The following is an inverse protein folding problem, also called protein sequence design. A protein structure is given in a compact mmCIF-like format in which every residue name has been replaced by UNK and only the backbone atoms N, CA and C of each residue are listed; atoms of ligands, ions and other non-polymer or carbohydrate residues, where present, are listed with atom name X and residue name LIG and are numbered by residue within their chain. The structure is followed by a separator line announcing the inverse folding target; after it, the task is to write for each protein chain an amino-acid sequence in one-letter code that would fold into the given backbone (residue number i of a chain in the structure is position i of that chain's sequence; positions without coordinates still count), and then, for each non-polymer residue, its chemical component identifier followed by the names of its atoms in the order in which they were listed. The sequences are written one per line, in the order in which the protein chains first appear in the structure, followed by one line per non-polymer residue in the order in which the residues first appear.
data_IF_513971458176
#
_entry.id   IF_513971458176
#
_cell.length_a   1.000
_cell.length_b   1.000
_cell.length_c   1.000
_cell.angle_alpha   90.00
_cell.angle_beta   90.00
_cell.angle_gamma   90.00
#
_symmetry.space_group_name_H-M   'P 1'
#
loop_
_entity.id
_entity.type
_entity.pdbx_description
1 polymer ?
#
# COMPACT_ATOMS: atom_id res chain seq x y z
N UNK A 1 18.70 1.40 -1.47
CA UNK A 1 19.15 1.19 -3.15
C UNK A 1 17.44 1.66 -3.69
N UNK A 2 16.89 2.03 -4.61
CA UNK A 2 15.41 2.52 -5.31
C UNK A 2 14.80 1.12 -5.24
N UNK A 3 13.47 1.32 -5.16
CA UNK A 3 12.55 0.45 -5.17
C UNK A 3 12.93 -0.34 -6.34
N UNK A 4 12.33 -1.43 -6.40
CA UNK A 4 13.01 -2.01 -7.88
C UNK A 4 11.47 -2.59 -8.63
N UNK A 5 10.61 -2.17 -8.19
CA UNK A 5 9.01 -2.29 -8.86
C UNK A 5 8.76 -1.19 -9.20
N UNK A 6 8.08 -1.36 -10.40
CA UNK A 6 7.11 -0.48 -11.24
C UNK A 6 5.84 -0.29 -10.45
N UNK A 7 5.26 -1.32 -9.89
CA UNK A 7 4.27 -2.01 -9.16
C UNK A 7 4.29 -1.85 -8.04
N UNK A 8 3.35 -2.82 -7.40
CA UNK A 8 3.42 -3.46 -5.99
C UNK A 8 5.23 -4.12 -5.98
N UNK A 9 5.91 -4.42 -4.71
CA UNK A 9 6.71 -5.09 -4.77
C UNK A 9 6.40 -6.47 -3.80
N UNK A 10 6.27 -7.00 -4.58
CA UNK A 10 5.62 -8.57 -4.11
C UNK A 10 6.01 -9.41 -2.69
N UNK A 11 7.44 -9.17 -2.46
CA UNK A 11 8.25 -9.32 -1.26
C UNK A 11 7.44 -8.83 0.02
N UNK A 12 7.10 -7.47 -0.20
CA UNK A 12 6.51 -6.58 0.56
C UNK A 12 5.08 -7.36 1.71
N UNK A 13 4.81 -8.45 0.81
CA UNK A 13 3.13 -9.21 0.82
C UNK A 13 4.13 -10.35 1.91
N UNK A 14 4.95 -10.51 2.20
CA UNK A 14 5.96 -11.59 3.11
C UNK A 14 5.19 -11.62 4.46
N UNK A 15 4.68 -12.70 4.76
CA UNK A 15 3.62 -12.81 6.11
C UNK A 15 3.99 -11.67 7.11
N UNK A 16 5.29 -11.89 7.16
CA UNK A 16 6.52 -11.33 8.46
C UNK A 16 6.09 -9.39 8.04
N UNK A 17 6.34 -9.36 6.96
CA UNK A 17 6.86 -7.74 6.65
C UNK A 17 5.36 -7.22 6.43
N UNK A 18 4.53 -7.72 5.97
CA UNK A 18 3.20 -7.23 5.44
C UNK A 18 2.46 -6.18 6.44
N UNK A 19 2.49 -7.02 7.94
CA UNK A 19 1.87 -5.98 9.03
C UNK A 19 2.53 -4.73 9.55
N UNK A 20 4.13 -4.45 9.10
CA UNK A 20 4.82 -3.60 9.51
C UNK A 20 4.65 -2.41 8.36
N UNK A 21 5.04 -2.88 6.99
CA UNK A 21 4.42 -2.30 5.53
C UNK A 21 2.93 -1.55 5.81
N UNK A 22 2.24 -2.16 5.54
CA UNK A 22 0.68 -2.28 6.29
C UNK A 22 0.70 -0.81 7.14
N UNK A 23 1.17 -1.03 8.46
CA UNK A 23 1.20 0.15 9.61
C UNK A 23 1.84 1.43 8.92
N UNK A 24 2.80 0.96 8.13
CA UNK A 24 3.42 1.92 7.98
C UNK A 24 3.22 2.97 6.81
N UNK A 25 2.69 2.24 5.84
CA UNK A 25 1.96 2.99 4.78
C UNK A 25 0.81 3.91 5.43
N UNK A 26 -0.22 3.01 6.33
CA UNK A 26 -2.06 3.89 7.14
C UNK A 26 -1.03 5.38 7.32
N UNK A 27 0.21 4.91 8.02
CA UNK A 27 0.33 5.99 8.97
C UNK A 27 0.97 7.11 7.93
N UNK A 28 1.88 7.06 6.72
CA UNK A 28 2.49 7.68 5.30
C UNK A 28 1.12 8.44 4.99
N UNK A 29 -0.28 7.73 4.65
CA UNK A 29 -1.28 8.05 3.65
C UNK A 29 -1.99 9.00 5.15
N UNK A 30 -2.12 9.25 6.13
CA UNK A 30 -2.56 9.56 7.19
C UNK A 30 -1.90 11.29 7.34
N UNK A 31 -0.81 10.97 7.43
CA UNK A 31 0.06 12.05 7.59
C UNK A 31 0.55 13.03 6.35
N UNK A 32 0.35 12.44 5.05
CA UNK A 32 -0.20 13.14 3.35
C UNK A 32 -1.21 13.69 3.65
N UNK A 33 -2.09 13.21 4.04
CA UNK A 33 -3.76 13.48 3.57
C UNK A 33 -3.90 14.75 4.46
N UNK A 34 -3.58 14.89 5.92
CA UNK A 34 -4.36 15.34 6.57
C UNK A 34 -3.82 16.44 6.55
N UNK A 35 -3.14 17.57 5.90
CA UNK A 35 -2.56 18.95 5.56
C UNK A 35 -3.36 19.48 4.45
N UNK A 36 -3.77 18.43 3.62
CA UNK A 36 -4.65 18.58 2.19
C UNK A 36 -6.10 18.76 2.98
N UNK A 37 -6.42 18.10 3.72
CA UNK A 37 -8.03 17.99 4.29
C UNK A 37 -8.34 18.48 5.34
N UNK A 38 -7.64 19.14 6.03
CA UNK A 38 -7.84 20.16 7.49
C UNK A 38 -8.39 21.70 6.56
N UNK A 39 -9.59 22.63 7.29
CA UNK A 39 -9.64 21.88 8.60
C UNK A 39 -11.09 20.84 8.63
N UNK A 40 -11.61 20.83 7.10
CA UNK A 40 -13.09 20.10 7.40
C UNK A 40 -12.90 19.23 7.05
N UNK A 41 -12.21 18.31 7.01
CA UNK A 41 -11.91 16.76 6.67
C UNK A 41 -10.36 16.65 7.49
N UNK A 42 -10.92 14.78 7.77
CA UNK A 42 -9.40 14.48 8.38
C UNK A 42 -9.46 13.08 7.86
N UNK A 43 -8.08 12.34 7.89
CA UNK A 43 -8.17 10.92 7.45
C UNK A 43 -8.11 10.48 9.14
N UNK A 44 -8.64 9.52 9.15
CA UNK A 44 -8.67 8.95 10.16
C UNK A 44 -8.24 7.17 9.62
N UNK A 45 -7.11 6.93 10.67
CA UNK A 45 -6.64 5.31 10.81
C UNK A 45 -7.71 4.05 11.31
N UNK A 46 -7.62 2.69 10.89
CA UNK A 46 -8.45 1.84 11.53
C UNK A 46 -9.91 1.70 11.99
N UNK A 47 -10.61 2.67 10.80
CA UNK A 47 -12.24 2.81 11.16
C UNK A 47 -12.91 1.23 10.98
N UNK A 48 -13.65 1.31 12.12
CA UNK A 48 -14.71 0.34 12.11
C UNK A 48 -15.89 0.41 12.20
N UNK A 49 -16.93 -0.13 11.61
CA UNK A 49 -18.49 -0.11 11.64
C UNK A 49 -18.52 -1.14 12.62
N UNK A 50 -19.68 -0.32 13.67
CA UNK A 50 -20.54 -1.70 14.49
C UNK A 50 -21.76 -1.53 14.76
N UNK A 51 -22.57 -2.01 14.53
CA UNK A 51 -24.06 -1.87 14.48
C UNK A 51 -23.85 -2.58 16.67
N UNK A 52 -24.82 -1.81 17.04
CA UNK A 52 -25.52 -1.91 18.54
C UNK A 52 -26.93 -2.75 18.34
N UNK A 53 -26.79 -3.77 19.41
CA UNK A 53 -27.69 -4.92 19.31
C UNK A 53 -27.69 -5.04 20.79
N UNK A 54 -28.46 -4.30 21.80
CA UNK A 54 -28.43 -3.80 22.86
C UNK A 54 -27.55 -3.53 23.66
N UNK A 55 -26.46 -4.55 24.61
CA UNK A 55 -25.09 -3.87 25.30
C UNK A 55 -23.98 -4.56 24.22
N UNK A 56 -24.46 -5.33 23.27
CA UNK A 56 -23.10 -5.82 22.30
C UNK A 56 -23.13 -4.77 21.54
N UNK A 57 -21.55 -4.58 20.69
CA UNK A 57 -21.51 -3.83 19.78
C UNK A 57 -20.52 -5.32 18.56
N UNK A 58 -21.60 -5.66 17.64
CA UNK A 58 -21.01 -5.90 16.74
C UNK A 58 -20.34 -5.63 16.11
N UNK A 59 -19.17 -6.00 15.31
CA UNK A 59 -18.70 -5.23 13.73
C UNK A 59 -19.43 -5.88 12.74
N UNK A 60 -19.44 -4.93 12.06
CA UNK A 60 -20.37 -5.31 10.89
C UNK A 60 -19.70 -5.19 9.52
N UNK A 61 -18.57 -4.13 9.35
CA UNK A 61 -17.69 -4.40 8.55
C UNK A 61 -16.16 -3.16 8.22
N UNK A 62 -15.54 -3.38 7.27
CA UNK A 62 -14.60 -1.82 6.93
C UNK A 62 -15.02 -1.38 5.78
N UNK A 63 -16.05 -0.35 5.59
CA UNK A 63 -16.10 0.48 4.18
C UNK A 63 -14.53 0.52 3.36
N UNK A 64 -14.57 -0.30 2.18
CA UNK A 64 -13.55 0.34 1.38
C UNK A 64 -13.99 0.31 0.15
N UNK A 65 -13.43 1.36 -0.62
CA UNK A 65 -13.08 1.27 -2.12
C UNK A 65 -11.70 0.56 -2.90
N UNK A 66 -11.93 0.18 -3.63
CA UNK A 66 -11.04 -1.00 -4.60
C UNK A 66 -10.58 0.34 -5.62
N UNK A 67 -9.66 0.22 -5.55
CA UNK A 67 -8.25 0.41 -6.91
C UNK A 67 -7.41 -0.59 -7.03
N UNK A 68 -7.31 -1.08 -8.17
CA UNK A 68 -6.74 -2.07 -8.85
C UNK A 68 -5.67 -1.62 -9.38
N UNK A 69 -4.77 -1.86 -9.60
CA UNK A 69 -3.25 -1.64 -10.82
C UNK A 69 -2.33 -3.11 -10.98
N UNK A 70 -2.03 -3.31 -12.19
CA UNK A 70 -1.24 -3.95 -12.03
C UNK A 70 0.23 -4.86 -11.75
N UNK A 71 0.96 -5.38 -11.26
CA UNK A 71 2.14 -5.80 -10.72
C UNK A 71 3.21 -5.17 -11.73
N UNK A 72 2.94 -5.21 -12.56
CA UNK A 72 4.04 -4.72 -14.28
C UNK A 72 3.79 -3.17 -14.45
N UNK A 73 2.77 -2.55 -14.10
CA UNK A 73 2.20 -1.15 -14.32
C UNK A 73 2.48 0.24 -12.98
N UNK A 74 2.47 0.96 -13.71
CA UNK A 74 3.19 1.82 -12.41
C UNK A 74 1.97 2.37 -11.74
N UNK A 75 2.23 2.26 -10.22
CA UNK A 75 1.26 2.82 -9.21
C UNK A 75 0.26 4.08 -9.80
N UNK A 76 -1.07 4.09 -9.96
CA UNK A 76 -1.39 5.22 -10.66
C UNK A 76 -1.01 6.03 -9.28
N UNK A 77 -1.12 7.63 -9.39
CA UNK A 77 -2.00 8.44 -8.99
C UNK A 77 -3.72 8.96 -8.89
N UNK A 78 -4.44 9.13 -7.93
CA UNK A 78 -5.51 9.11 -8.05
C UNK A 78 -6.03 10.39 -7.15
N UNK A 79 -7.33 10.64 -7.07
CA UNK A 79 -8.03 11.74 -6.56
C UNK A 79 -8.49 11.14 -5.46
N UNK A 80 -8.97 11.82 -4.15
CA UNK A 80 -9.44 11.01 -3.30
C UNK A 80 -11.08 12.00 -3.25
N UNK A 81 -11.96 10.87 -3.44
CA UNK A 81 -13.28 12.18 -3.88
C UNK A 81 -13.30 12.39 -2.67
N UNK A 82 -13.88 13.36 -2.50
CA UNK A 82 -14.47 14.12 -1.20
C UNK A 82 -16.07 14.46 -1.29
N UNK A 83 -16.76 14.51 -0.50
CA UNK A 83 -18.39 14.80 0.03
C UNK A 83 -17.90 16.83 -0.58
N UNK A 84 -19.38 17.70 -1.02
CA UNK A 84 -19.39 18.96 -0.97
C UNK A 84 -18.53 19.10 -2.04
N UNK A 85 -18.06 19.15 -3.64
CA UNK A 85 -17.28 19.72 -4.19
C UNK A 85 -15.83 20.03 -3.94
N UNK A 86 -15.31 19.66 -2.54
CA UNK A 86 -14.03 19.84 -2.05
C UNK A 86 -13.42 19.93 -3.24
N UNK A 87 -11.93 20.39 -2.97
CA UNK A 87 -10.71 20.22 -3.75
C UNK A 87 -10.38 18.67 -3.06
N UNK A 88 -10.25 17.84 -3.71
CA UNK A 88 -10.12 16.44 -4.25
C UNK A 88 -8.28 16.53 -4.05
N UNK A 89 -8.04 15.59 -3.06
CA UNK A 89 -6.46 15.52 -2.87
C UNK A 89 -5.96 14.40 -3.81
N UNK A 90 -5.19 15.09 -4.43
CA UNK A 90 -4.26 13.76 -5.10
C UNK A 90 -3.19 13.04 -4.16
N UNK A 91 -3.53 11.52 -4.81
CA UNK A 91 -2.24 10.81 -3.79
C UNK A 91 -1.45 10.52 -4.91
N UNK A 92 -0.11 10.09 -4.58
CA UNK A 92 0.74 9.80 -5.46
C UNK A 92 1.36 8.14 -4.49
N UNK A 93 0.82 6.97 -4.72
CA UNK A 93 0.60 5.95 -3.35
C UNK A 93 2.18 5.65 -4.15
N UNK A 94 3.11 5.57 -5.30
CA UNK A 94 4.13 4.84 -5.96
C UNK A 94 5.42 6.06 -4.88
N UNK A 95 4.84 7.10 -4.59
CA UNK A 95 6.16 8.41 -3.89
C UNK A 95 5.92 7.09 -2.24
N UNK A 96 4.75 6.98 -1.56
CA UNK A 96 4.19 6.84 -0.36
C UNK A 96 5.38 5.31 -0.22
N UNK A 97 5.38 4.20 -0.85
CA UNK A 97 5.34 3.32 -1.03
C UNK A 97 7.20 3.34 -0.75
N UNK A 98 7.61 4.19 -1.83
CA UNK A 98 9.11 3.99 -2.21
C UNK A 98 9.50 4.76 -0.61
N UNK A 99 8.68 5.67 -0.17
CA UNK A 99 9.45 6.65 0.91
C UNK A 99 9.17 5.54 2.46
N UNK A 100 7.86 3.77 2.27
CA UNK A 100 8.02 3.34 3.07
C UNK A 100 9.16 2.01 3.34
N UNK A 101 9.46 2.05 1.87
CA UNK A 101 10.73 0.77 1.64
C UNK A 101 11.64 1.62 1.90
N UNK A 102 12.08 2.82 1.91
CA UNK A 102 13.21 3.41 2.14
C UNK A 102 13.36 3.97 3.39
N UNK A 103 12.06 4.04 4.24
CA UNK A 103 11.86 4.36 6.18
C UNK A 103 12.36 3.34 6.87
N UNK A 104 11.64 2.52 6.62
CA UNK A 104 11.61 0.93 6.74
C UNK A 104 13.29 0.15 6.90
N UNK A 105 13.99 0.36 5.65
CA UNK A 105 15.22 -0.12 4.90
C UNK A 105 15.08 -1.31 4.62
N UNK A 106 13.62 -1.67 3.77
CA UNK A 106 13.54 -3.11 3.39
C UNK A 106 14.25 -3.40 2.20
N UNK A 107 15.38 -2.62 1.17
CA UNK A 107 16.23 -3.13 0.85
C UNK A 107 17.51 -3.96 1.49
N UNK A 108 17.65 -4.29 2.98
CA UNK A 108 18.39 -4.76 4.00
C UNK A 108 17.97 -6.24 4.36
N UNK A 109 16.30 -5.85 4.10
CA UNK A 109 15.56 -7.06 4.83
C UNK A 109 15.06 -8.37 3.98
N UNK A 110 15.03 -8.06 2.84
CA UNK A 110 14.17 -8.55 1.62
C UNK A 110 15.51 -9.28 0.90
N UNK A 111 15.41 -10.54 1.05
CA UNK A 111 16.59 -11.45 -0.05
C UNK A 111 15.64 -11.22 -1.53
N UNK A 112 15.70 -11.17 -2.80
CA UNK A 112 15.69 -11.07 -3.64
C UNK A 112 16.16 -12.44 -4.66
N UNK A 113 16.55 -12.72 -3.87
CA UNK A 113 17.19 -14.12 -5.11
C UNK A 113 16.16 -15.86 -4.39
N UNK A 114 15.55 -15.37 -3.66
CA UNK A 114 14.27 -16.06 -3.28
C UNK A 114 13.00 -15.94 -3.73
N UNK A 115 11.92 -16.87 -4.17
CA UNK A 115 10.49 -16.39 -4.61
C UNK A 115 9.99 -15.57 -3.91
N UNK A 116 8.99 -15.00 -3.70
CA UNK A 116 8.11 -14.34 -2.72
C UNK A 116 7.41 -14.99 -2.48
N UNK A 117 6.62 -14.63 -1.25
CA UNK A 117 5.32 -15.23 -0.53
C UNK A 117 4.13 -14.15 -0.43
N UNK A 118 2.88 -14.88 -0.46
CA UNK A 118 2.52 -15.45 -1.28
C UNK A 118 3.29 -15.87 -2.82
N UNK A 119 3.48 -17.17 -3.24
CA UNK A 119 3.69 -17.44 -4.57
C UNK A 119 3.15 -16.48 -5.66
N UNK A 120 3.76 -16.10 -6.69
CA UNK A 120 2.79 -15.42 -7.88
C UNK A 120 2.91 -16.73 -9.15
N UNK A 121 1.59 -16.09 -9.85
CA UNK A 121 0.80 -17.52 -10.67
C UNK A 121 2.90 -16.86 -11.72
N UNK A 122 2.61 -18.08 -13.22
CA UNK A 122 3.89 -18.61 -13.55
C UNK A 122 4.40 -17.45 -14.31
N UNK A 123 3.31 -16.69 -15.03
CA UNK A 123 3.86 -15.37 -15.92
C UNK A 123 4.40 -14.43 -15.26
N UNK A 124 3.68 -14.06 -13.92
CA UNK A 124 4.06 -12.97 -13.07
C UNK A 124 5.55 -13.39 -12.66
N UNK A 125 5.56 -14.34 -12.18
CA UNK A 125 6.85 -14.77 -11.41
C UNK A 125 8.23 -14.75 -12.54
N UNK A 126 7.59 -15.69 -13.85
CA UNK A 126 8.81 -14.95 -15.09
C UNK A 126 9.33 -13.38 -15.30
N UNK A 127 8.33 -12.58 -15.26
CA UNK A 127 8.90 -11.15 -15.47
C UNK A 127 9.15 -10.59 -13.89
N UNK A 128 8.93 -11.26 -12.54
CA UNK A 128 9.38 -10.90 -11.71
C UNK A 128 11.28 -11.16 -11.66
N UNK A 129 11.00 -12.59 -12.20
CA UNK A 129 12.50 -13.07 -12.58
C UNK A 129 13.65 -12.43 -13.58
N UNK A 130 12.79 -12.06 -14.22
CA UNK A 130 13.44 -11.62 -15.50
C UNK A 130 14.00 -9.75 -15.27
N UNK A 131 12.85 -9.11 -14.60
CA UNK A 131 12.93 -7.75 -13.82
C UNK A 131 14.18 -7.92 -12.93
N UNK A 132 14.35 -8.61 -11.96
CA UNK A 132 15.61 -8.51 -11.06
C UNK A 132 16.64 -9.35 -11.60
N UNK A 133 16.56 -9.68 -12.12
CA UNK A 133 17.87 -10.26 -12.87
C UNK A 133 18.43 -8.91 -14.07
N UNK A 134 17.99 -8.41 -14.52
CA UNK A 134 18.43 -7.25 -15.12
C UNK A 134 18.64 -5.86 -14.21
N UNK A 135 18.22 -5.86 -13.01
CA UNK A 135 18.68 -4.53 -12.18
C UNK A 135 19.75 -5.64 -11.00
N UNK A 136 20.43 -6.96 -11.64
CA UNK A 136 21.27 -7.41 -10.71
C UNK A 136 21.00 -7.71 -9.56
N UNK A 137 19.95 -7.82 -9.30
CA UNK A 137 19.31 -7.99 -7.69
C UNK A 137 19.17 -9.88 -7.44
N UNK A 138 18.87 -10.49 -8.76
CA UNK A 138 18.97 -12.03 -8.75
C UNK A 138 20.15 -12.35 -9.98
#
# INVERSE_FOLDING_TARGET
MPFPFPGMNPYLEHPELWPEVHHLLMGLLAETLNPQLLPTYRAAIEKRVYELSGEEAVLIGIPADLYAFNLEDAVPTFALPLVNEATEPRIDLYALLNQAYNRAGYAVAIDYTVDPVPPLGPEKAAWVDSLLHSQGLR
#
